data_IF_063686438379
#
_entry.id   IF_063686438379
#
_cell.length_a   1.000
_cell.length_b   1.000
_cell.length_c   1.000
_cell.angle_alpha   90.00
_cell.angle_beta   90.00
_cell.angle_gamma   90.00
#
_symmetry.space_group_name_H-M   'P 1'
#
loop_
_entity.id
_entity.type
_entity.pdbx_description
1 polymer ?
#
# COMPACT_ATOMS: atom_id res chain seq x y z
N UNK A 1 53.16 17.11 39.80
CA UNK A 1 51.68 16.60 39.54
C UNK A 1 51.35 17.89 37.99
N UNK A 2 51.04 17.08 37.26
CA UNK A 2 51.02 17.74 35.54
C UNK A 2 50.12 18.02 35.62
N UNK A 3 49.40 19.24 34.59
CA UNK A 3 48.43 20.05 34.19
C UNK A 3 47.21 18.90 33.22
N UNK A 4 48.36 18.16 32.32
CA UNK A 4 47.40 17.29 31.16
C UNK A 4 47.16 16.35 32.31
N UNK A 5 47.17 15.89 33.68
CA UNK A 5 46.67 14.89 34.23
C UNK A 5 44.84 15.30 34.75
N UNK A 6 44.88 16.72 34.62
CA UNK A 6 43.14 17.26 35.62
C UNK A 6 42.49 17.62 34.54
N UNK A 7 42.47 17.14 33.31
CA UNK A 7 41.90 17.29 31.87
C UNK A 7 41.24 16.06 31.80
N UNK A 8 41.99 14.72 31.73
CA UNK A 8 41.00 13.97 31.25
C UNK A 8 40.00 13.28 32.73
N UNK A 9 40.52 13.63 33.72
CA UNK A 9 39.20 13.59 34.78
C UNK A 9 38.01 13.85 35.17
N UNK A 10 37.57 14.90 33.85
CA UNK A 10 36.53 15.87 34.17
C UNK A 10 35.63 15.35 33.28
N UNK A 11 35.89 14.13 32.35
CA UNK A 11 35.47 13.62 31.12
C UNK A 11 34.38 12.84 31.12
N UNK A 12 34.11 11.80 32.54
CA UNK A 12 33.63 10.62 32.27
C UNK A 12 32.57 10.35 33.67
N UNK A 13 32.02 11.64 33.93
CA UNK A 13 30.87 11.28 34.75
C UNK A 13 29.61 11.77 34.05
N UNK A 14 29.17 11.52 32.67
CA UNK A 14 27.61 11.52 32.61
C UNK A 14 27.06 10.29 33.61
N UNK A 15 25.57 10.83 34.18
CA UNK A 15 25.01 10.58 35.11
C UNK A 15 24.37 9.70 34.55
N UNK A 16 24.26 8.67 35.11
CA UNK A 16 22.75 7.44 34.74
C UNK A 16 21.52 8.06 34.36
N UNK A 17 21.47 8.79 35.33
CA UNK A 17 20.10 9.27 34.99
C UNK A 17 19.85 10.27 33.79
N UNK A 18 21.03 10.79 33.37
CA UNK A 18 21.05 11.69 31.89
C UNK A 18 21.14 10.80 30.99
N UNK A 19 22.20 9.37 30.97
CA UNK A 19 21.81 8.70 29.56
C UNK A 19 20.74 7.59 29.64
N UNK A 20 20.05 7.84 30.53
CA UNK A 20 18.19 7.08 30.73
C UNK A 20 17.66 8.56 30.11
N UNK A 21 17.66 9.15 30.80
CA UNK A 21 16.93 10.60 29.98
C UNK A 21 16.93 10.93 28.31
N UNK A 22 18.21 10.97 28.22
CA UNK A 22 18.46 10.63 25.92
C UNK A 22 17.89 9.32 25.57
N UNK A 23 18.48 8.51 26.46
CA UNK A 23 17.21 7.06 25.96
C UNK A 23 15.85 7.08 25.57
N UNK A 24 15.52 7.55 26.84
CA UNK A 24 13.97 7.81 26.81
C UNK A 24 13.11 9.16 25.65
N UNK A 25 14.14 9.68 25.53
CA UNK A 25 14.01 11.11 24.92
C UNK A 25 14.21 10.58 23.24
N UNK A 26 15.25 9.64 23.10
CA UNK A 26 15.08 9.05 21.35
C UNK A 26 14.04 8.19 21.56
N UNK A 27 14.08 7.58 22.33
CA UNK A 27 12.79 6.30 21.96
C UNK A 27 11.61 6.90 22.05
N UNK A 28 10.94 8.34 22.16
CA UNK A 28 10.00 8.98 22.18
C UNK A 28 9.77 9.86 20.55
N UNK A 29 11.24 10.15 20.05
CA UNK A 29 11.22 10.52 18.66
C UNK A 29 10.80 9.32 17.81
N UNK A 30 11.55 7.94 18.06
CA UNK A 30 10.96 6.96 17.13
C UNK A 30 10.14 6.43 16.65
N UNK A 31 9.23 6.91 17.81
CA UNK A 31 7.53 6.32 18.23
C UNK A 31 6.99 7.48 17.41
N UNK A 32 7.23 8.74 17.64
CA UNK A 32 6.28 9.58 17.40
C UNK A 32 6.66 9.64 15.95
N UNK A 33 7.98 9.76 15.29
CA UNK A 33 8.44 9.68 13.73
C UNK A 33 7.97 8.05 13.17
N UNK A 34 8.27 7.69 13.73
CA UNK A 34 7.38 5.89 13.20
C UNK A 34 6.01 6.23 12.81
N UNK A 35 5.45 6.79 14.08
CA UNK A 35 3.94 7.17 13.97
C UNK A 35 3.31 8.07 12.78
N UNK A 36 4.25 9.10 12.41
CA UNK A 36 3.61 9.98 11.39
C UNK A 36 3.64 9.58 9.84
N UNK A 37 4.73 8.50 9.81
CA UNK A 37 5.63 7.66 8.84
C UNK A 37 4.86 6.75 8.36
N UNK A 38 4.17 5.97 9.10
CA UNK A 38 3.21 4.58 9.13
C UNK A 38 1.63 5.26 8.27
N UNK A 39 1.33 6.39 8.95
CA UNK A 39 0.13 6.90 8.40
C UNK A 39 0.40 7.37 6.47
N UNK A 40 1.16 8.08 6.64
CA UNK A 40 1.91 8.84 5.36
C UNK A 40 1.64 7.89 4.10
N UNK A 41 2.58 6.78 4.24
CA UNK A 41 3.23 5.78 3.45
C UNK A 41 2.20 4.45 3.55
N UNK A 42 1.55 3.87 4.53
CA UNK A 42 0.97 2.49 5.24
C UNK A 42 -0.29 2.85 5.01
N UNK A 43 -1.14 4.35 5.28
CA UNK A 43 -2.56 4.40 5.49
C UNK A 43 -2.59 4.82 3.63
N UNK A 44 -2.55 5.29 2.91
CA UNK A 44 -3.26 5.54 1.75
C UNK A 44 -3.46 4.24 0.99
N UNK A 45 -3.42 2.92 1.73
CA UNK A 45 -4.31 1.73 1.10
C UNK A 45 -5.56 1.99 1.49
N UNK A 46 -6.17 2.30 2.69
CA UNK A 46 -7.45 2.40 3.51
C UNK A 46 -8.40 3.63 2.60
N UNK A 47 -7.89 4.57 2.41
CA UNK A 47 -8.23 5.40 1.46
C UNK A 47 -8.57 4.60 0.01
N UNK A 48 -9.41 3.36 -0.31
CA UNK A 48 -9.79 2.84 -1.08
C UNK A 48 -10.02 3.51 -2.13
N UNK A 49 -9.31 4.02 -3.05
CA UNK A 49 -9.65 4.69 -4.09
C UNK A 49 -11.21 3.55 -4.51
N UNK A 50 -12.58 4.56 -4.36
CA UNK A 50 -13.20 3.66 -5.14
C UNK A 50 -12.75 4.38 -6.89
N UNK A 51 -12.11 3.55 -6.80
CA UNK A 51 -11.88 3.69 -8.56
C UNK A 51 -13.05 3.44 -9.00
N UNK A 52 -13.47 4.05 -9.76
CA UNK A 52 -15.24 3.69 -10.53
C UNK A 52 -14.90 2.39 -11.07
N UNK A 53 -15.22 1.39 -10.60
CA UNK A 53 -15.30 -0.16 -11.49
C UNK A 53 -15.82 0.24 -12.71
N UNK A 54 -17.19 1.05 -12.85
CA UNK A 54 -17.82 1.27 -14.32
C UNK A 54 -19.18 0.59 -14.19
N UNK A 55 -19.79 0.11 -14.77
CA UNK A 55 -20.37 -0.85 -14.68
C UNK A 55 -20.77 -2.21 -14.82
N UNK A 56 -21.25 -2.60 -14.13
CA UNK A 56 -21.35 -4.38 -13.76
C UNK A 56 -21.24 -5.11 -15.14
N UNK A 57 -20.71 -6.04 -15.66
CA UNK A 57 -20.83 -6.97 -17.27
C UNK A 57 -20.25 -8.39 -16.85
N UNK A 58 -21.02 -8.72 -17.46
CA UNK A 58 -21.02 -9.98 -17.70
C UNK A 58 -20.42 -10.38 -19.11
N UNK A 59 -19.95 -10.96 -19.18
CA UNK A 59 -19.08 -11.97 -20.64
C UNK A 59 -19.28 -13.43 -20.76
N UNK A 60 -19.70 -13.75 -21.75
CA UNK A 60 -20.40 -15.30 -21.72
C UNK A 60 -19.37 -15.43 -23.13
N UNK A 61 -18.32 -16.72 -22.66
CA UNK A 61 -17.34 -16.89 -23.98
C UNK A 61 -17.95 -17.89 -24.27
N UNK A 62 -17.15 -18.12 -25.70
CA UNK A 62 -17.63 -19.23 -26.51
C UNK A 62 -17.93 -20.27 -25.74
N UNK A 63 -16.96 -20.57 -25.10
CA UNK A 63 -16.77 -22.30 -24.65
C UNK A 63 -17.81 -22.19 -23.34
N UNK A 64 -18.97 -21.22 -23.23
CA UNK A 64 -20.08 -21.43 -21.99
C UNK A 64 -19.90 -20.72 -20.63
N UNK A 65 -18.23 -20.46 -20.47
CA UNK A 65 -17.70 -19.95 -18.85
C UNK A 65 -18.36 -18.47 -19.05
N UNK A 66 -18.37 -18.06 -17.96
CA UNK A 66 -18.84 -16.37 -17.65
C UNK A 66 -18.24 -15.93 -17.41
N UNK A 67 -17.53 -14.73 -17.21
CA UNK A 67 -16.49 -13.85 -16.58
C UNK A 67 -17.47 -12.30 -15.77
N UNK A 68 -17.38 -12.34 -14.83
CA UNK A 68 -17.85 -11.14 -13.99
C UNK A 68 -16.92 -10.42 -13.82
N UNK A 69 -17.10 -9.23 -14.45
CA UNK A 69 -16.12 -7.98 -14.54
C UNK A 69 -16.93 -6.56 -14.52
N UNK A 70 -16.26 -5.34 -14.27
CA UNK A 70 -16.54 -4.18 -14.60
C UNK A 70 -15.81 -4.17 -16.06
N UNK A 71 -16.63 -3.34 -16.59
CA UNK A 71 -16.30 -2.19 -17.62
C UNK A 71 -14.78 -1.31 -17.97
N UNK A 72 -14.44 -0.97 -16.60
CA UNK A 72 -13.22 -0.08 -16.37
C UNK A 72 -11.95 -1.04 -16.96
N UNK A 73 -12.33 -2.45 -16.69
CA UNK A 73 -11.28 -3.21 -17.00
C UNK A 73 -11.06 -4.02 -18.03
N UNK A 74 -11.92 -3.76 -18.92
CA UNK A 74 -12.01 -4.24 -20.84
C UNK A 74 -11.35 -3.05 -21.22
N UNK A 75 -10.17 -3.52 -21.99
CA UNK A 75 -9.53 -3.06 -23.03
C UNK A 75 -9.94 -3.98 -24.52
N UNK A 76 -10.09 -3.13 -25.63
CA UNK A 76 -10.05 -3.42 -26.34
C UNK A 76 -8.65 -2.94 -27.53
N UNK A 77 -7.96 -4.35 -27.87
CA UNK A 77 -6.36 -3.99 -28.31
C UNK A 77 -6.24 -4.44 -29.35
N UNK A 78 -6.18 -4.17 -30.60
CA UNK A 78 -5.83 -5.14 -31.55
C UNK A 78 -6.67 -6.08 -32.61
N UNK A 79 -8.62 -5.40 -32.14
CA UNK A 79 -9.56 -5.87 -32.04
C UNK A 79 -9.55 -7.30 -31.19
N UNK A 80 -9.00 -7.30 -30.54
CA UNK A 80 -9.04 -8.30 -28.96
C UNK A 80 -9.71 -7.62 -28.20
N UNK A 81 -10.93 -8.25 -27.23
CA UNK A 81 -11.41 -7.84 -25.85
C UNK A 81 -10.43 -8.87 -24.70
N UNK A 82 -9.79 -7.43 -23.98
CA UNK A 82 -9.01 -7.98 -23.00
C UNK A 82 -9.35 -7.66 -21.85
N UNK A 83 -9.42 -8.72 -20.35
CA UNK A 83 -9.50 -7.93 -19.32
C UNK A 83 -7.95 -7.72 -18.46
N UNK A 84 -8.15 -6.83 -18.26
CA UNK A 84 -6.64 -5.89 -17.82
C UNK A 84 -6.87 -5.04 -16.22
N UNK A 85 -6.92 -6.62 -15.15
CA UNK A 85 -7.21 -6.61 -13.75
C UNK A 85 -5.71 -6.13 -13.08
N UNK A 86 -5.23 -5.63 -12.34
CA UNK A 86 -4.14 -4.94 -11.14
C UNK A 86 -3.04 -6.15 -11.62
N UNK A 87 -3.33 -7.07 -11.64
CA UNK A 87 -2.05 -8.46 -11.64
C UNK A 87 -2.46 -9.36 -13.24
N UNK A 88 -3.32 -9.33 -13.66
CA UNK A 88 -3.73 -10.62 -14.39
C UNK A 88 -4.43 -9.72 -15.89
N UNK A 89 -3.90 -9.97 -17.13
CA UNK A 89 -4.76 -10.08 -18.15
C UNK A 89 -5.22 -11.11 -18.83
N UNK A 90 -6.36 -11.25 -19.18
CA UNK A 90 -7.14 -12.59 -19.77
C UNK A 90 -7.58 -12.46 -21.17
N UNK A 91 -7.69 -12.95 -22.11
CA UNK A 91 -8.39 -13.07 -23.55
C UNK A 91 -9.50 -13.07 -23.46
N UNK A 92 -10.52 -12.35 -23.74
CA UNK A 92 -12.15 -12.33 -23.55
C UNK A 92 -12.62 -12.65 -25.36
N UNK A 93 -11.63 -12.21 -26.06
CA UNK A 93 -12.12 -11.80 -27.68
C UNK A 93 -13.29 -12.84 -27.86
N UNK A 94 -14.08 -12.67 -28.49
CA UNK A 94 -15.42 -13.59 -29.06
C UNK A 94 -16.45 -13.85 -27.95
N UNK A 95 -16.51 -13.82 -26.78
CA UNK A 95 -17.28 -13.30 -26.00
C UNK A 95 -18.29 -12.43 -25.90
N UNK A 96 -19.42 -12.69 -25.32
CA UNK A 96 -20.47 -11.97 -26.00
C UNK A 96 -20.72 -10.69 -24.53
N UNK A 97 -20.87 -9.74 -24.62
CA UNK A 97 -20.74 -8.48 -23.12
C UNK A 97 -22.19 -8.53 -23.25
N UNK A 98 -22.91 -8.74 -21.45
CA UNK A 98 -24.16 -7.93 -21.45
C UNK A 98 -23.55 -7.16 -19.72
N UNK A 99 -24.08 -6.22 -20.25
CA UNK A 99 -24.31 -4.99 -19.25
C UNK A 99 -25.59 -5.40 -18.21
N UNK A 100 -25.21 -6.04 -16.54
CA UNK A 100 -26.30 -6.64 -15.96
C UNK A 100 -25.66 -6.76 -14.34
N UNK A 101 -26.60 -6.36 -13.63
CA UNK A 101 -26.44 -5.92 -11.87
C UNK A 101 -26.17 -8.25 -11.94
N UNK A 102 -25.32 -7.72 -10.90
CA UNK A 102 -24.62 -9.43 -10.58
C UNK A 102 -25.84 -9.74 -9.23
N UNK A 103 -26.59 -10.71 -9.19
CA UNK A 103 -27.22 -11.05 -8.26
C UNK A 103 -26.13 -11.85 -7.06
N UNK A 104 -26.47 -10.64 -6.05
CA UNK A 104 -25.13 -11.18 -4.78
C UNK A 104 -26.15 -12.43 -4.09
N UNK A 105 -25.64 -14.05 -4.47
CA UNK A 105 -27.29 -15.08 -3.40
C UNK A 105 -26.05 -14.84 -2.01
#
# INVERSE_FOLDING_TARGET
MNRTDKLEEKNTKVSRKLLIGIGLTILLFLLFGGYIFTEKYFAKETASSKQELGDQVIITLPNGKKVYTYDNLLVEEDGKLLYKGERNTIDLTGGVVVYEEWENE
#
